data_IF_729842680721
#
_entry.id   IF_729842680721
#
_cell.length_a   1.000
_cell.length_b   1.000
_cell.length_c   1.000
_cell.angle_alpha   90.00
_cell.angle_beta   90.00
_cell.angle_gamma   90.00
#
_symmetry.space_group_name_H-M   'P 1'
#
loop_
_entity.id
_entity.type
_entity.pdbx_description
1 polymer ?
#
# COMPACT_ATOMS: atom_id res chain seq x y z
N UNK A 1 33.07 5.49 -22.43
CA UNK A 1 32.59 4.84 -21.73
C UNK A 1 32.31 5.65 -20.30
N UNK A 2 31.46 6.15 -20.08
CA UNK A 2 30.82 7.23 -18.90
C UNK A 2 29.09 6.77 -18.34
N UNK A 3 28.59 5.27 -18.54
CA UNK A 3 27.20 4.99 -18.18
C UNK A 3 27.26 3.85 -17.36
N UNK A 4 28.39 3.35 -17.20
CA UNK A 4 28.16 2.49 -16.55
C UNK A 4 29.00 2.45 -14.52
N UNK A 5 28.87 3.74 -14.76
CA UNK A 5 29.21 3.90 -13.69
C UNK A 5 28.19 4.84 -13.23
N UNK A 6 27.37 5.22 -13.35
CA UNK A 6 26.06 5.57 -13.23
C UNK A 6 24.71 4.81 -12.42
N UNK A 7 24.52 3.33 -13.36
CA UNK A 7 24.43 2.40 -12.78
C UNK A 7 24.01 1.41 -11.91
N UNK A 8 25.64 1.75 -10.85
CA UNK A 8 26.26 1.19 -10.13
C UNK A 8 26.14 1.75 -8.99
N UNK A 9 26.22 3.04 -9.01
CA UNK A 9 25.94 4.23 -8.12
C UNK A 9 24.23 4.06 -7.46
N UNK A 10 23.50 4.00 -8.51
CA UNK A 10 22.15 3.92 -8.40
C UNK A 10 21.66 2.85 -8.07
N UNK A 11 22.44 2.01 -8.06
CA UNK A 11 22.47 0.38 -7.42
C UNK A 11 22.72 0.36 -5.99
N UNK A 12 24.05 1.09 -6.09
CA UNK A 12 24.69 0.94 -4.86
C UNK A 12 24.04 2.08 -3.47
N UNK A 13 23.19 3.31 -4.43
CA UNK A 13 22.12 4.19 -3.52
C UNK A 13 20.83 3.11 -3.12
N UNK A 14 20.51 2.34 -4.25
CA UNK A 14 19.05 1.86 -3.51
C UNK A 14 19.50 0.62 -2.70
N UNK A 15 20.69 -0.31 -2.56
CA UNK A 15 21.47 -0.75 -1.27
C UNK A 15 21.77 0.08 0.00
N UNK A 16 22.07 1.11 -0.46
CA UNK A 16 22.21 1.64 1.14
C UNK A 16 20.70 2.33 1.44
N UNK A 17 20.12 2.30 0.45
CA UNK A 17 18.66 2.62 0.91
C UNK A 17 17.48 1.29 1.38
N UNK A 18 17.93 0.34 0.95
CA UNK A 18 17.62 -0.86 1.28
C UNK A 18 17.62 -1.55 2.61
N UNK A 19 18.65 -0.29 3.31
CA UNK A 19 19.69 -0.75 4.89
C UNK A 19 19.49 0.70 5.49
N UNK A 20 19.20 1.98 5.18
CA UNK A 20 19.01 2.94 5.34
C UNK A 20 17.47 3.52 5.66
N UNK A 21 16.51 3.22 5.53
CA UNK A 21 15.15 3.67 5.16
C UNK A 21 14.35 2.67 6.00
N UNK A 22 13.70 3.45 7.00
CA UNK A 22 13.07 3.53 7.91
C UNK A 22 11.91 2.48 7.28
N UNK A 23 11.11 1.57 7.73
CA UNK A 23 9.82 0.86 7.16
C UNK A 23 8.49 2.18 7.04
N UNK A 24 8.54 3.24 7.74
CA UNK A 24 7.95 4.52 7.45
C UNK A 24 8.05 5.20 6.48
N UNK A 25 9.38 5.70 6.13
CA UNK A 25 9.78 6.43 4.99
C UNK A 25 9.63 5.57 3.84
N UNK A 26 9.95 4.31 3.60
CA UNK A 26 9.53 3.47 2.65
C UNK A 26 7.40 3.24 2.01
N UNK A 27 6.84 3.80 3.23
CA UNK A 27 5.37 4.25 3.11
C UNK A 27 4.83 5.38 2.37
N UNK A 28 5.86 6.20 2.88
CA UNK A 28 5.96 7.50 2.19
C UNK A 28 6.12 8.03 1.31
N UNK A 29 7.35 7.28 0.57
CA UNK A 29 7.61 7.17 -0.87
C UNK A 29 6.32 6.05 -1.89
N UNK A 30 5.80 4.97 -1.32
CA UNK A 30 4.99 4.54 -2.34
C UNK A 30 3.81 4.79 -2.72
N UNK A 31 3.26 5.69 -1.03
CA UNK A 31 1.84 6.52 -1.70
C UNK A 31 1.62 7.04 -2.61
N UNK A 32 2.53 7.94 -2.97
CA UNK A 32 2.34 8.75 -4.61
C UNK A 32 2.27 8.20 -5.55
N UNK A 33 3.56 6.67 -5.67
CA UNK A 33 3.62 5.98 -6.53
C UNK A 33 2.47 5.33 -7.17
N UNK A 34 1.65 4.80 -5.93
CA UNK A 34 0.19 3.77 -5.92
C UNK A 34 -0.78 4.74 -6.55
N UNK A 35 -0.96 6.58 -5.92
CA UNK A 35 -2.10 7.22 -6.82
C UNK A 35 -1.36 7.50 -7.88
N UNK A 36 -0.33 7.94 -8.60
CA UNK A 36 0.25 8.89 -9.71
C UNK A 36 0.64 7.77 -10.72
N UNK A 37 1.02 6.75 -10.38
CA UNK A 37 1.59 5.66 -11.57
C UNK A 37 0.62 4.85 -12.19
N UNK A 38 1.02 4.57 -13.44
CA UNK A 38 0.01 3.60 -14.61
C UNK A 38 0.78 2.09 -14.11
N UNK A 39 -0.24 1.05 -14.65
CA UNK A 39 0.07 -0.01 -14.39
C UNK A 39 1.03 -0.05 -15.53
N UNK A 40 2.63 -1.27 -15.08
CA UNK A 40 2.15 -2.02 -13.50
C UNK A 40 2.95 -1.66 -13.07
N UNK A 41 3.47 -0.42 -12.66
CA UNK A 41 4.13 0.22 -11.52
C UNK A 41 3.57 0.34 -10.19
N UNK A 42 2.34 0.98 -10.49
CA UNK A 42 1.16 1.03 -9.25
C UNK A 42 1.12 -0.58 -8.54
N UNK A 43 0.86 -1.35 -9.48
CA UNK A 43 0.65 -2.49 -8.94
C UNK A 43 1.78 -2.95 -8.25
N UNK A 44 3.17 -3.02 -8.51
CA UNK A 44 4.17 -3.05 -7.93
C UNK A 44 4.26 -2.71 -6.45
N UNK A 45 4.35 -1.37 -6.36
CA UNK A 45 4.02 -0.32 -5.46
C UNK A 45 3.16 -0.64 -4.06
N UNK A 46 1.73 -1.17 -5.00
CA UNK A 46 0.94 -1.79 -3.92
C UNK A 46 1.64 -3.29 -3.25
N UNK A 47 2.06 -3.86 -3.62
CA UNK A 47 2.52 -5.23 -3.53
C UNK A 47 4.10 -5.35 -2.87
N UNK A 48 4.85 -3.70 -2.82
CA UNK A 48 5.50 -3.86 -1.83
C UNK A 48 5.61 -3.04 -0.65
N UNK A 49 4.04 -1.99 -0.50
CA UNK A 49 3.97 -1.90 0.34
C UNK A 49 3.16 -2.84 1.02
N UNK A 50 2.30 -3.72 0.92
CA UNK A 50 1.50 -4.61 1.56
C UNK A 50 3.20 -5.60 1.99
N UNK A 51 4.06 -5.66 1.62
CA UNK A 51 5.40 -6.40 2.55
C UNK A 51 6.04 -5.34 3.66
N UNK A 52 6.09 -4.26 3.69
CA UNK A 52 6.65 -2.97 4.44
C UNK A 52 5.83 -2.81 5.75
N UNK A 53 4.75 -2.89 5.75
CA UNK A 53 3.05 -2.87 6.52
C UNK A 53 3.60 -4.32 7.34
N UNK A 54 3.98 -5.11 6.78
CA UNK A 54 4.24 -6.74 7.94
C UNK A 54 5.17 -6.30 8.72
N UNK A 55 6.04 -5.04 8.21
CA UNK A 55 7.50 -5.27 9.17
C UNK A 55 7.43 -3.78 10.18
N UNK A 56 6.16 -3.00 9.88
CA UNK A 56 5.94 -1.50 10.48
C UNK A 56 5.27 -2.07 12.23
N UNK A 57 6.05 -1.05 13.13
CA UNK A 57 5.24 -1.36 14.35
C UNK A 57 4.15 -0.56 14.49
N UNK A 58 3.05 -1.15 15.26
CA UNK A 58 1.68 -1.27 15.30
C UNK A 58 1.19 0.13 15.14
N UNK A 59 1.65 1.51 16.11
CA UNK A 59 2.07 2.46 16.75
C UNK A 59 2.01 2.95 15.52
N UNK A 60 3.23 2.95 14.93
CA UNK A 60 3.54 3.77 13.81
C UNK A 60 2.56 3.46 12.42
N UNK A 61 1.86 2.63 12.25
CA UNK A 61 1.32 2.02 11.08
C UNK A 61 -0.22 2.84 11.16
N UNK A 62 -0.51 3.16 12.46
CA UNK A 62 -1.58 3.58 12.44
C UNK A 62 -1.54 5.37 12.77
N UNK A 63 -0.51 5.94 12.31
CA UNK A 63 0.10 6.69 12.17
C UNK A 63 -0.35 7.91 10.52
N UNK A 64 0.31 6.08 10.29
CA UNK A 64 0.43 6.34 8.70
C UNK A 64 -0.77 6.14 7.66
N UNK A 65 -1.69 5.74 8.22
CA UNK A 65 -3.11 5.23 7.85
C UNK A 65 -3.71 6.68 7.17
N UNK A 66 -3.78 7.83 7.51
CA UNK A 66 -4.54 8.78 6.50
C UNK A 66 -3.68 8.82 5.30
N UNK A 67 -2.29 8.48 5.31
CA UNK A 67 -1.32 8.69 3.76
C UNK A 67 -1.92 7.28 3.21
N UNK A 68 -1.92 5.92 3.67
CA UNK A 68 -1.78 4.97 3.10
C UNK A 68 -3.32 4.28 2.28
N UNK A 69 -4.43 4.77 3.30
CA UNK A 69 -5.79 4.11 2.94
C UNK A 69 -5.97 4.86 1.70
N UNK A 70 -6.22 6.09 1.26
CA UNK A 70 -6.57 6.89 0.04
C UNK A 70 -6.35 5.97 -1.15
N UNK A 71 -4.57 6.25 -1.15
CA UNK A 71 -4.65 5.48 -2.09
C UNK A 71 -4.62 3.83 -2.27
N UNK A 72 -4.81 3.05 -1.39
CA UNK A 72 -5.94 1.65 -1.55
C UNK A 72 -7.22 1.51 -1.67
N UNK A 73 -8.08 2.48 -1.38
CA UNK A 73 -9.37 2.96 -1.98
C UNK A 73 -9.07 3.27 -3.61
N UNK A 74 -8.28 4.19 -3.65
CA UNK A 74 -8.38 4.68 -4.84
C UNK A 74 -7.94 3.39 -5.88
N UNK A 75 -7.04 2.82 -5.49
CA UNK A 75 -6.64 1.42 -6.33
C UNK A 75 -7.58 0.27 -6.20
N UNK A 76 -8.91 -0.05 -5.29
CA UNK A 76 -9.62 -0.61 -5.35
C UNK A 76 -10.81 0.03 -6.22
N UNK A 77 -11.17 0.98 -6.40
CA UNK A 77 -11.88 1.58 -7.70
C UNK A 77 -10.90 1.31 -9.24
N UNK A 78 -9.65 0.74 -9.52
CA UNK A 78 -9.47 1.03 -10.44
C UNK A 78 -9.58 0.08 -11.47
N UNK A 79 -10.26 0.44 -12.47
CA UNK A 79 -10.17 -1.12 -13.98
C UNK A 79 -9.35 -2.55 -14.01
N UNK A 80 -8.62 -1.91 -13.33
CA UNK A 80 -7.46 -3.26 -13.50
C UNK A 80 -7.88 -4.43 -12.18
N UNK A 81 -8.27 -5.41 -12.58
CA UNK A 81 -8.68 -6.66 -11.66
C UNK A 81 -7.46 -6.91 -10.62
N UNK A 82 -6.12 -6.72 -10.49
CA UNK A 82 -5.03 -6.99 -10.75
C UNK A 82 -4.57 -5.79 -9.40
N UNK A 83 -4.90 -4.92 -9.61
CA UNK A 83 -4.61 -3.51 -8.78
C UNK A 83 -5.65 -3.61 -7.22
N UNK A 84 -7.13 -3.87 -7.93
CA UNK A 84 -8.61 -4.07 -7.35
C UNK A 84 -7.70 -5.55 -6.00
N UNK A 85 -7.18 -6.40 -6.32
CA UNK A 85 -6.81 -7.70 -5.83
C UNK A 85 -5.57 -7.15 -4.93
N UNK A 86 -4.68 -6.67 -5.66
CA UNK A 86 -3.56 -6.13 -4.59
C UNK A 86 -4.02 -5.20 -3.71
N UNK A 87 -4.87 -3.75 -3.52
CA UNK A 87 -5.33 -3.35 -2.81
C UNK A 87 -5.37 -4.06 -1.59
N UNK A 88 -6.40 -5.50 -1.92
CA UNK A 88 -7.58 -5.75 -0.51
C UNK A 88 -6.38 -6.55 -0.20
N UNK A 89 -5.38 -7.28 -0.61
CA UNK A 89 -3.85 -7.61 0.28
C UNK A 89 -3.34 -7.17 1.07
N UNK A 90 -3.52 -5.89 0.49
CA UNK A 90 -2.75 -4.64 1.51
C UNK A 90 -3.35 -4.23 2.72
N UNK A 91 -5.04 -4.45 2.35
CA UNK A 91 -5.84 -3.80 3.40
C UNK A 91 -5.71 -5.19 4.41
N UNK A 92 -6.21 -6.25 4.42
CA UNK A 92 -5.67 -7.17 4.77
C UNK A 92 -4.40 -7.45 5.55
N UNK A 93 -3.06 -7.02 5.09
CA UNK A 93 -2.11 -7.04 5.94
C UNK A 93 -2.11 -5.78 6.76
N UNK A 94 -2.44 -4.65 6.89
CA UNK A 94 -2.78 -3.78 7.55
C UNK A 94 -3.49 -4.41 8.73
N UNK A 95 -4.95 -4.86 8.41
CA UNK A 95 -5.55 -5.12 9.45
C UNK A 95 -5.09 -6.44 10.56
N UNK A 96 -4.44 -7.21 9.57
CA UNK A 96 -3.61 -8.28 10.70
C UNK A 96 -2.66 -7.40 11.73
N UNK A 97 -2.22 -6.40 11.57
CA UNK A 97 -0.97 -5.63 12.21
C UNK A 97 -1.89 -5.13 13.52
N UNK A 98 -3.28 -4.05 13.11
CA UNK A 98 -3.26 -3.19 13.79
C UNK A 98 -5.38 -3.28 14.52
N UNK A 99 -5.70 -4.25 14.16
CA UNK A 99 -6.88 -5.17 14.03
C UNK A 99 -7.84 -4.05 13.65
N UNK A 100 -8.86 -3.91 14.43
CA UNK A 100 -10.39 -3.18 14.43
C UNK A 100 -10.16 -1.56 14.25
N UNK A 101 -8.68 -1.15 14.92
CA UNK A 101 -8.28 -0.09 14.44
C UNK A 101 -8.53 0.67 13.19
N UNK A 102 -8.73 -0.11 12.10
CA UNK A 102 -8.52 0.04 10.54
C UNK A 102 -9.98 0.38 10.08
N UNK A 103 -10.98 0.08 11.02
CA UNK A 103 -12.34 0.09 10.93
C UNK A 103 -12.65 1.64 10.41
N UNK A 104 -12.63 2.68 11.86
CA UNK A 104 -13.07 3.59 11.50
C UNK A 104 -12.21 4.55 10.28
N UNK A 105 -11.05 4.30 10.11
CA UNK A 105 -10.54 4.88 8.91
C UNK A 105 -11.08 4.73 7.52
N UNK A 106 -11.88 3.63 7.30
CA UNK A 106 -12.09 2.90 6.45
C UNK A 106 -13.98 3.26 6.16
N UNK A 107 -14.52 3.45 7.79
CA UNK A 107 -15.38 4.16 7.57
C UNK A 107 -16.06 6.08 6.81
N UNK A 108 -14.82 6.17 7.57
CA UNK A 108 -15.17 7.80 7.55
C UNK A 108 -14.96 8.00 6.05
N UNK A 109 -13.86 7.42 5.24
CA UNK A 109 -13.70 7.55 3.87
C UNK A 109 -14.17 7.05 2.87
N UNK A 110 -15.60 5.91 3.46
CA UNK A 110 -16.38 4.62 2.93
C UNK A 110 -17.23 5.32 2.89
N UNK A 111 -18.19 6.52 4.24
CA UNK A 111 -19.58 6.58 4.21
C UNK A 111 -19.63 7.77 2.85
N UNK A 112 -18.83 8.05 2.14
CA UNK A 112 -19.15 8.10 0.74
C UNK A 112 -18.89 7.54 -0.50
N UNK A 113 -18.71 6.02 -0.58
CA UNK A 113 -18.20 4.94 -1.51
C UNK A 113 -18.66 4.31 -1.79
N UNK A 114 -18.96 3.48 -0.59
CA UNK A 114 -18.63 1.46 -0.12
C UNK A 114 -20.10 0.98 -0.90
N UNK A 115 -21.09 2.42 -1.60
CA UNK A 115 -22.77 1.30 -2.08
C UNK A 115 -21.83 0.39 -3.30
N UNK A 116 -21.03 0.23 -3.85
CA UNK A 116 -20.45 -0.49 -5.22
C UNK A 116 -19.35 -1.48 -4.62
N UNK A 117 -19.31 -1.39 -3.94
CA UNK A 117 -18.01 -2.96 -3.42
C UNK A 117 -19.20 -4.11 -3.44
N UNK A 118 -18.47 -5.26 -4.98
CA UNK A 118 -18.80 -6.46 -5.16
C UNK A 118 -19.02 -7.26 -3.96
N UNK A 119 -20.18 -7.88 -3.77
CA UNK A 119 -20.37 -8.59 -2.29
C UNK A 119 -19.13 -9.43 -2.06
N UNK A 120 -18.76 -10.10 -3.47
CA UNK A 120 -16.91 -11.03 -3.39
C UNK A 120 -16.33 -10.32 -2.58
N UNK A 121 -16.01 -9.43 -2.70
CA UNK A 121 -14.42 -8.28 -2.23
C UNK A 121 -14.63 -8.17 -0.99
N UNK A 122 -16.13 -7.60 -0.44
CA UNK A 122 -16.31 -7.51 0.93
C UNK A 122 -16.47 -8.79 1.59
N UNK A 123 -16.89 -10.12 0.98
CA UNK A 123 -16.61 -11.34 1.52
C UNK A 123 -14.97 -11.81 2.06
N UNK A 124 -14.06 -11.33 0.79
CA UNK A 124 -12.74 -11.34 1.23
C UNK A 124 -12.47 -11.11 2.25
N UNK A 125 -12.64 -9.56 2.43
CA UNK A 125 -12.32 -8.82 4.24
C UNK A 125 -13.00 -9.17 4.99
N UNK A 126 -14.06 -9.81 5.19
CA UNK A 126 -14.95 -10.05 6.01
C UNK A 126 -14.88 -11.82 6.65
N UNK A 127 -13.89 -13.07 5.63
CA UNK A 127 -13.85 -14.32 5.78
C UNK A 127 -12.26 -14.08 5.84
N UNK A 128 -11.32 -13.45 6.07
CA UNK A 128 -10.05 -13.14 6.41
C UNK A 128 -10.40 -12.90 8.10
N UNK A 129 -11.67 -13.04 8.69
CA UNK A 129 -11.91 -12.15 10.30
C UNK A 129 -13.01 -13.54 10.83
#
# INVERSE_FOLDING_TARGET
NKTMQVVRSAEEAATMLATSISPDQCIKVLCPIIQTADYPINLAAIKMQTKVIERVPKEILVQLLPEIVPGLIQGYDNSESSIRKACVFCLVAIHAVIGDELKPHLNQLTSSKVSDMPHEDLILIFFFF
#
